data_IF_992027453581
#
_entry.id   IF_992027453581
#
_cell.length_a   1.000
_cell.length_b   1.000
_cell.length_c   1.000
_cell.angle_alpha   90.00
_cell.angle_beta   90.00
_cell.angle_gamma   90.00
#
_symmetry.space_group_name_H-M   'P 1'
#
loop_
_entity.id
_entity.type
_entity.pdbx_description
1 polymer ?
#
# COMPACT_ATOMS: atom_id res chain seq x y z
N UNK A 1 -2.97 -11.17 -15.20
CA UNK A 1 -1.55 -11.52 -14.37
C UNK A 1 -1.79 -12.56 -13.39
N UNK A 2 -0.98 -13.42 -13.38
CA UNK A 2 -0.98 -14.01 -11.78
C UNK A 2 0.12 -13.09 -10.88
N UNK A 3 -0.19 -12.61 -9.97
CA UNK A 3 0.87 -11.66 -9.27
C UNK A 3 0.75 -13.08 -7.80
N UNK A 4 1.55 -13.79 -7.85
CA UNK A 4 1.94 -14.66 -7.19
C UNK A 4 3.04 -13.69 -5.54
N UNK A 5 3.43 -13.13 -5.85
CA UNK A 5 3.80 -11.52 -4.77
C UNK A 5 3.94 -10.23 -5.21
N UNK A 6 3.34 -8.95 -4.18
CA UNK A 6 3.22 -7.74 -4.52
C UNK A 6 5.01 -7.33 -4.25
N UNK A 7 5.52 -6.82 -4.82
CA UNK A 7 6.92 -5.74 -4.93
C UNK A 7 6.77 -4.78 -5.59
N UNK A 8 7.59 -4.00 -5.64
CA UNK A 8 7.87 -2.69 -6.54
C UNK A 8 6.88 -1.13 -6.06
N UNK A 9 6.20 -1.23 -7.20
CA UNK A 9 5.84 0.14 -6.99
C UNK A 9 4.29 0.58 -7.72
N UNK A 10 3.20 0.90 -6.49
CA UNK A 10 2.11 0.97 -6.67
C UNK A 10 1.61 2.70 -6.86
N UNK A 11 0.33 3.06 -7.17
CA UNK A 11 0.03 4.34 -6.77
C UNK A 11 -1.02 4.12 -5.99
N UNK A 12 -0.65 4.76 -4.59
CA UNK A 12 -1.63 4.93 -3.95
C UNK A 12 -1.94 6.78 -3.34
N UNK A 13 -3.27 6.30 -3.46
CA UNK A 13 -4.75 7.22 -3.65
C UNK A 13 -5.50 8.13 -1.98
N UNK A 14 -4.63 8.26 -0.81
CA UNK A 14 -5.54 8.73 0.22
C UNK A 14 -5.15 10.55 -0.21
N UNK A 15 -6.21 10.81 -0.04
CA UNK A 15 -6.13 12.38 -0.21
C UNK A 15 -6.24 12.32 -1.52
N UNK A 16 -6.51 12.20 -2.68
CA UNK A 16 -7.00 11.65 -4.10
C UNK A 16 -8.46 12.27 -4.51
N UNK A 17 -9.09 12.88 -4.85
CA UNK A 17 -10.33 13.07 -5.29
C UNK A 17 -11.13 13.81 -4.31
N UNK A 18 -10.56 14.54 -2.76
CA UNK A 18 -10.92 15.40 -2.12
C UNK A 18 -11.52 16.74 -2.66
N UNK A 19 -10.49 17.26 -3.48
CA UNK A 19 -10.59 18.61 -4.19
C UNK A 19 -10.74 18.79 -5.52
N UNK A 20 -12.34 19.25 -5.79
CA UNK A 20 -12.86 19.04 -7.19
C UNK A 20 -12.24 19.86 -8.47
N UNK A 21 -11.53 20.32 -7.67
CA UNK A 21 -10.32 21.89 -8.51
C UNK A 21 -9.20 21.27 -9.02
N UNK A 22 -8.84 20.00 -8.48
CA UNK A 22 -7.77 19.08 -8.64
C UNK A 22 -7.88 17.93 -9.37
N UNK A 23 -9.14 17.39 -9.71
CA UNK A 23 -9.89 16.56 -10.35
C UNK A 23 -9.17 15.58 -11.46
N UNK A 24 -9.25 16.96 -12.30
CA UNK A 24 -8.30 16.61 -13.76
C UNK A 24 -6.90 16.38 -13.87
N UNK A 25 -5.51 17.26 -13.17
CA UNK A 25 -4.73 17.00 -12.60
C UNK A 25 -4.45 15.53 -11.84
N UNK A 26 -5.01 14.90 -11.21
CA UNK A 26 -5.18 13.66 -10.46
C UNK A 26 -5.19 12.25 -11.02
N UNK A 27 -6.25 12.90 -11.81
CA UNK A 27 -6.87 11.73 -13.09
C UNK A 27 -5.57 11.72 -14.20
N UNK A 28 -5.25 12.72 -14.38
CA UNK A 28 -3.68 12.95 -15.33
C UNK A 28 -2.69 12.11 -14.92
N UNK A 29 -2.10 12.19 -13.59
CA UNK A 29 -0.96 12.00 -12.67
C UNK A 29 -1.71 10.15 -12.50
N UNK A 30 -2.53 9.85 -12.37
CA UNK A 30 -3.01 8.55 -12.30
C UNK A 30 -2.28 7.35 -13.84
N UNK A 31 -3.19 7.89 -14.89
CA UNK A 31 -3.18 7.61 -16.15
C UNK A 31 -1.51 7.92 -16.47
N UNK A 32 -1.17 9.02 -16.10
CA UNK A 32 0.78 8.52 -16.61
C UNK A 32 1.48 7.83 -15.72
N UNK A 33 1.30 7.09 -14.81
CA UNK A 33 1.35 6.08 -13.98
C UNK A 33 1.13 4.27 -14.49
N UNK A 34 -0.06 4.67 -15.35
CA UNK A 34 -0.36 3.64 -15.87
C UNK A 34 0.10 3.76 -17.07
N UNK A 35 0.07 4.25 -17.65
CA UNK A 35 1.15 4.73 -19.10
C UNK A 35 2.52 4.36 -19.29
N UNK A 36 3.15 4.52 -18.09
CA UNK A 36 4.38 3.96 -17.89
C UNK A 36 4.61 2.55 -17.05
N UNK A 37 3.60 1.73 -16.95
CA UNK A 37 3.98 0.82 -16.60
C UNK A 37 3.68 0.22 -14.91
N UNK A 38 3.28 1.57 -14.19
CA UNK A 38 2.42 0.66 -12.89
C UNK A 38 1.17 0.80 -13.15
N UNK A 39 0.48 -0.72 -12.57
CA UNK A 39 -0.96 -1.68 -13.16
C UNK A 39 -1.48 -1.79 -11.37
N UNK A 40 -0.58 -1.34 -10.45
CA UNK A 40 -1.33 -1.37 -9.10
C UNK A 40 -1.86 -0.02 -8.47
N UNK A 41 -3.09 0.32 -8.16
CA UNK A 41 -3.83 1.19 -7.59
C UNK A 41 -3.99 0.61 -6.14
N UNK A 42 -3.74 1.39 -5.04
CA UNK A 42 -4.46 1.56 -4.02
C UNK A 42 -5.32 2.57 -3.68
N UNK A 43 -6.61 1.95 -3.04
CA UNK A 43 -7.81 3.27 -2.69
C UNK A 43 -8.11 2.13 -1.31
N UNK A 44 -9.22 3.17 -1.01
CA UNK A 44 -10.40 2.65 0.30
C UNK A 44 -11.61 3.64 0.30
N UNK A 45 -12.41 2.78 0.89
CA UNK A 45 -14.04 3.28 0.92
C UNK A 45 -13.91 4.30 2.33
N UNK A 46 -12.76 4.24 2.84
CA UNK A 46 -12.51 5.23 4.12
C UNK A 46 -12.08 6.63 2.99
N UNK A 47 -11.52 6.87 2.47
CA UNK A 47 -10.60 7.52 1.71
C UNK A 47 -11.14 8.70 0.44
N UNK A 48 -11.94 9.68 1.94
CA UNK A 48 -12.28 10.93 0.98
C UNK A 48 -14.40 10.07 0.81
N UNK A 49 -14.10 9.59 1.88
CA UNK A 49 -15.70 8.95 1.72
C UNK A 49 -16.28 8.29 0.84
N UNK A 50 -15.22 7.42 -0.16
CA UNK A 50 -15.23 7.21 -1.40
C UNK A 50 -15.27 8.14 -2.79
N UNK A 51 -14.65 9.27 -1.92
CA UNK A 51 -14.34 9.83 -3.45
C UNK A 51 -12.64 9.75 -4.18
N UNK A 52 -12.15 9.17 -3.53
CA UNK A 52 -10.99 8.45 -4.26
C UNK A 52 -11.14 7.29 -4.72
N UNK A 53 -12.05 6.28 -4.48
CA UNK A 53 -12.55 5.26 -5.82
C UNK A 53 -13.09 5.55 -6.81
N UNK A 54 -13.77 7.09 -6.51
CA UNK A 54 -14.88 7.35 -7.89
C UNK A 54 -13.70 7.87 -8.80
N UNK A 55 -12.49 8.48 -8.43
CA UNK A 55 -11.86 8.88 -9.08
C UNK A 55 -10.89 8.62 -9.59
N UNK A 56 -10.86 7.34 -8.80
CA UNK A 56 -9.65 6.16 -9.71
C UNK A 56 -10.76 5.37 -10.56
N UNK A 57 -11.82 5.56 -10.28
CA UNK A 57 -12.50 4.86 -11.44
C UNK A 57 -12.55 5.55 -12.79
N UNK A 58 -12.86 6.83 -12.27
CA UNK A 58 -12.77 7.62 -13.76
C UNK A 58 -11.22 7.43 -14.19
N UNK A 59 -10.44 7.43 -13.55
CA UNK A 59 -9.00 6.98 -14.14
C UNK A 59 -8.93 6.31 -15.46
N UNK A 60 -9.26 5.13 -14.42
CA UNK A 60 -9.35 3.76 -14.81
C UNK A 60 -9.80 3.96 -16.30
N UNK A 61 -10.97 4.32 -16.90
CA UNK A 61 -11.86 4.20 -17.77
C UNK A 61 -10.90 4.10 -19.05
N UNK A 62 -11.11 3.27 -19.99
CA UNK A 62 -10.56 2.93 -21.01
C UNK A 62 -9.36 1.32 -21.05
N UNK A 63 -8.89 1.76 -19.75
CA UNK A 63 -8.31 0.42 -19.59
C UNK A 63 -8.37 -0.70 -19.77
N UNK A 64 -7.55 -1.49 -19.68
CA UNK A 64 -7.95 -2.87 -19.47
C UNK A 64 -8.03 -3.63 -18.56
N UNK A 65 -8.90 -3.88 -17.76
CA UNK A 65 -9.14 -4.06 -17.06
C UNK A 65 -8.42 -5.70 -15.98
N UNK A 66 -8.06 -6.41 -16.55
CA UNK A 66 -7.83 -7.60 -16.69
C UNK A 66 -5.64 -7.52 -16.24
N UNK A 67 -5.24 -6.05 -16.82
CA UNK A 67 -3.61 -5.85 -16.56
C UNK A 67 -4.09 -5.02 -14.99
N UNK A 68 -5.13 -4.73 -14.87
CA UNK A 68 -4.73 -3.84 -13.35
C UNK A 68 -5.15 -4.03 -12.27
N UNK A 69 -4.22 -4.43 -11.32
CA UNK A 69 -4.22 -4.74 -9.53
C UNK A 69 -5.04 -3.85 -9.05
N UNK A 70 -6.39 -3.87 -8.70
CA UNK A 70 -7.06 -3.29 -7.42
C UNK A 70 -6.59 -3.43 -6.47
N UNK A 71 -6.18 -2.46 -5.41
CA UNK A 71 -6.61 -2.67 -4.01
C UNK A 71 -7.44 -1.74 -3.19
N UNK A 72 -8.53 -2.28 -2.48
CA UNK A 72 -9.33 -1.35 -1.66
C UNK A 72 -9.48 -1.71 -0.14
N UNK A 73 -9.81 -1.31 0.59
CA UNK A 73 -10.57 -1.50 1.85
C UNK A 73 -11.46 -1.05 2.54
N UNK A 74 -11.72 -2.05 3.31
CA UNK A 74 -13.51 -1.67 4.45
C UNK A 74 -12.96 -1.72 6.17
N UNK A 75 -13.46 -0.50 6.39
CA UNK A 75 -13.63 -0.61 7.87
C UNK A 75 -13.73 -1.61 8.72
N UNK A 76 -12.92 -1.68 9.94
CA UNK A 76 -13.18 -3.00 10.88
C UNK A 76 -14.26 -2.64 11.97
N UNK A 77 -15.15 -2.13 11.47
CA UNK A 77 -17.02 -2.22 11.59
C UNK A 77 -17.84 -3.00 10.68
N UNK A 78 -17.29 -2.67 9.73
CA UNK A 78 -17.94 -3.32 8.37
C UNK A 78 -17.71 -5.15 8.57
N UNK A 79 -16.56 -5.51 8.97
CA UNK A 79 -15.84 -6.83 9.27
C UNK A 79 -16.95 -8.00 9.85
N UNK A 80 -18.11 -7.74 9.42
CA UNK A 80 -19.08 -9.11 9.31
C UNK A 80 -19.59 -9.38 8.02
N UNK A 81 -19.72 -10.85 7.29
CA UNK A 81 -19.81 -10.96 6.09
C UNK A 81 -21.26 -10.43 5.40
N UNK A 82 -22.24 -9.89 6.12
CA UNK A 82 -22.86 -9.10 5.39
C UNK A 82 -22.66 -7.50 5.33
N UNK A 83 -21.93 -7.41 6.50
CA UNK A 83 -21.23 -5.93 6.06
C UNK A 83 -20.08 -5.46 4.71
N UNK A 84 -19.32 -6.48 5.33
CA UNK A 84 -18.35 -6.42 4.38
C UNK A 84 -18.62 -6.93 2.82
N UNK A 85 -19.97 -7.95 2.43
CA UNK A 85 -20.05 -7.62 1.07
C UNK A 85 -20.98 -5.90 0.49
N UNK A 86 -21.75 -5.50 1.54
CA UNK A 86 -22.15 -4.16 1.20
C UNK A 86 -21.32 -3.26 1.02
N UNK A 87 -20.06 -3.09 1.53
CA UNK A 87 -19.15 -2.49 1.41
C UNK A 87 -18.20 -2.39 0.29
N UNK A 88 -18.00 -3.48 0.06
CA UNK A 88 -17.52 -4.38 -1.26
C UNK A 88 -18.32 -4.12 -2.61
N UNK A 89 -19.67 -4.12 -2.52
CA UNK A 89 -20.62 -3.85 -3.60
C UNK A 89 -20.44 -1.95 -4.36
N UNK A 90 -20.64 -1.32 -2.76
CA UNK A 90 -20.45 0.00 -3.10
C UNK A 90 -19.33 0.38 -3.44
N UNK A 91 -17.76 -0.15 -3.16
CA UNK A 91 -16.62 0.26 -3.93
C UNK A 91 -16.72 -0.11 -5.37
N UNK A 92 -17.06 -1.58 -5.65
CA UNK A 92 -17.44 -1.93 -6.78
C UNK A 92 -17.81 -0.75 -7.95
N UNK A 93 -19.28 -0.43 -7.13
CA UNK A 93 -19.74 0.67 -7.97
C UNK A 93 -18.95 2.07 -7.94
N UNK A 94 -18.29 2.11 -7.42
CA UNK A 94 -17.59 3.62 -7.50
C UNK A 94 -16.38 3.61 -7.84
N UNK A 95 -15.95 2.51 -8.44
CA UNK A 95 -14.81 2.21 -8.99
C UNK A 95 -15.31 1.86 -10.35
N UNK A 96 -16.49 1.33 -10.90
CA UNK A 96 -16.92 0.69 -11.91
C UNK A 96 -16.25 -0.39 -12.55
N UNK A 97 -15.75 -1.60 -11.59
CA UNK A 97 -15.41 -2.98 -11.85
C UNK A 97 -16.31 -3.95 -11.14
N UNK A 98 -16.41 -4.94 -11.74
CA UNK A 98 -17.09 -6.04 -11.21
C UNK A 98 -16.27 -6.93 -10.28
N UNK A 99 -15.02 -6.55 -9.71
CA UNK A 99 -14.11 -7.37 -8.84
C UNK A 99 -13.34 -5.96 -8.58
N UNK A 100 -11.96 -6.72 -7.32
CA UNK A 100 -10.78 -6.95 -7.52
C UNK A 100 -9.91 -7.65 -6.74
N UNK A 101 -8.70 -6.92 -6.91
CA UNK A 101 -7.60 -7.66 -7.22
C UNK A 101 -7.58 -8.01 -5.79
N UNK A 102 -7.51 -7.20 -5.12
CA UNK A 102 -7.17 -7.28 -3.53
C UNK A 102 -8.54 -6.47 -2.41
N UNK A 103 -8.85 -7.12 -1.62
CA UNK A 103 -9.69 -6.22 -0.36
C UNK A 103 -9.09 -6.63 1.28
N UNK A 104 -8.83 -5.32 1.68
CA UNK A 104 -7.99 -5.52 2.88
C UNK A 104 -9.18 -5.44 4.13
N UNK A 105 -9.35 -5.99 5.10
CA UNK A 105 -9.47 -5.26 6.44
C UNK A 105 -8.59 -4.13 6.60
N UNK A 106 -8.84 -2.89 6.91
CA UNK A 106 -8.38 -1.66 7.01
C UNK A 106 -7.81 -1.58 8.16
N UNK A 107 -7.49 -2.13 9.60
CA UNK A 107 -7.27 -2.12 10.69
C UNK A 107 -8.17 -3.25 11.91
N UNK A 108 -7.38 -3.37 12.70
CA UNK A 108 -7.86 -4.66 13.59
C UNK A 108 -9.04 -4.19 14.55
N UNK A 109 -9.90 -4.61 14.17
CA UNK A 109 -11.26 -4.02 15.09
C UNK A 109 -11.79 -4.87 16.14
N UNK A 110 -12.78 -4.57 16.78
CA UNK A 110 -13.14 -5.45 17.79
C UNK A 110 -14.24 -6.99 17.42
N UNK A 111 -14.31 -6.82 15.95
CA UNK A 111 -14.97 -8.26 15.44
C UNK A 111 -14.59 -9.44 15.66
N UNK A 112 -14.45 -10.81 15.47
CA UNK A 112 -14.12 -11.94 15.99
C UNK A 112 -13.77 -12.47 13.78
N UNK A 113 -11.61 -12.42 13.79
CA UNK A 113 -11.10 -12.76 12.46
C UNK A 113 -12.28 -13.96 12.31
N UNK A 114 -12.68 -14.78 12.70
CA UNK A 114 -13.28 -15.77 11.99
C UNK A 114 -14.41 -15.63 11.23
N UNK A 115 -15.37 -14.28 12.12
CA UNK A 115 -16.42 -14.02 11.13
C UNK A 115 -15.75 -13.05 9.76
N UNK A 116 -14.98 -12.01 9.86
CA UNK A 116 -14.18 -11.66 9.01
C UNK A 116 -13.35 -12.35 7.95
N UNK A 117 -13.07 -13.29 8.00
CA UNK A 117 -12.14 -14.64 7.15
C UNK A 117 -13.99 -15.06 6.17
N UNK A 118 -14.40 -15.14 7.04
CA UNK A 118 -15.34 -16.26 6.43
C UNK A 118 -15.97 -15.20 5.41
N UNK A 119 -16.46 -14.02 5.42
CA UNK A 119 -17.11 -12.86 4.70
C UNK A 119 -16.36 -12.97 3.65
N UNK A 120 -14.64 -12.72 3.93
CA UNK A 120 -13.61 -12.46 2.76
C UNK A 120 -13.40 -13.55 1.91
N UNK A 121 -13.68 -15.18 2.57
CA UNK A 121 -13.48 -15.87 1.47
C UNK A 121 -15.15 -16.61 0.99
N UNK A 122 -16.37 -15.79 1.16
CA UNK A 122 -17.46 -15.92 0.36
C UNK A 122 -17.02 -15.05 -0.54
N UNK A 123 -16.80 -14.26 -0.50
CA UNK A 123 -16.83 -12.87 -1.21
C UNK A 123 -15.66 -13.62 -2.65
N UNK A 124 -14.72 -14.41 -2.03
CA UNK A 124 -13.36 -14.81 -2.86
C UNK A 124 -14.03 -15.72 -3.90
N UNK A 125 -14.89 -16.42 -3.02
CA UNK A 125 -15.77 -17.76 -3.79
C UNK A 125 -16.65 -17.34 -4.76
N UNK A 126 -16.95 -16.03 -5.45
CA UNK A 126 -18.28 -15.48 -5.46
C UNK A 126 -17.27 -14.97 -7.14
N UNK A 127 -16.06 -14.81 -6.96
CA UNK A 127 -15.56 -14.05 -7.67
C UNK A 127 -15.31 -12.60 -7.32
N UNK A 128 -16.12 -11.84 -6.56
CA UNK A 128 -15.93 -10.38 -6.20
C UNK A 128 -14.44 -9.81 -6.04
N UNK A 129 -13.67 -10.56 -5.68
CA UNK A 129 -12.54 -10.57 -4.95
C UNK A 129 -11.17 -11.77 -5.35
N UNK A 130 -10.34 -11.28 -5.70
CA UNK A 130 -9.15 -12.65 -6.39
C UNK A 130 -8.49 -13.09 -4.94
N UNK A 131 -8.13 -11.95 -4.37
CA UNK A 131 -7.37 -12.22 -3.07
C UNK A 131 -7.79 -11.21 -1.80
N UNK A 132 -7.66 -11.58 -0.41
CA UNK A 132 -7.89 -10.96 0.31
C UNK A 132 -6.81 -10.71 1.48
N UNK A 133 -6.91 -9.74 2.49
CA UNK A 133 -5.73 -9.63 3.59
C UNK A 133 -6.27 -8.67 4.31
N UNK A 134 -4.97 -7.82 5.17
CA UNK A 134 -5.25 -7.04 6.37
C UNK A 134 -4.30 -6.04 6.33
N UNK A 135 -4.62 -4.86 7.21
CA UNK A 135 -3.64 -3.70 7.03
C UNK A 135 -3.56 -3.21 8.78
N UNK A 136 -2.42 -3.08 8.92
CA UNK A 136 -2.13 -2.59 10.33
C UNK A 136 -1.92 -3.60 11.24
N UNK A 137 -1.76 -4.88 11.06
CA UNK A 137 -1.82 -6.10 11.92
C UNK A 137 0.26 -6.00 12.53
N UNK A 138 0.31 -5.96 13.29
CA UNK A 138 1.27 -6.37 13.87
C UNK A 138 1.95 -7.91 13.90
N UNK A 139 2.79 -8.20 13.89
CA UNK A 139 3.36 -9.80 14.10
C UNK A 139 2.17 -10.52 15.20
N UNK A 140 1.69 -10.15 16.06
CA UNK A 140 1.14 -10.63 17.10
C UNK A 140 -0.13 -10.86 16.67
N UNK A 141 -0.74 -9.86 15.95
CA UNK A 141 -2.12 -9.67 15.31
C UNK A 141 -2.04 -11.05 14.02
N UNK A 142 -1.25 -10.93 13.38
CA UNK A 142 -0.52 -11.71 11.65
C UNK A 142 -0.35 -13.40 12.77
N UNK A 143 0.11 -13.52 13.78
CA UNK A 143 0.21 -14.85 14.45
C UNK A 143 -1.40 -14.90 14.89
N UNK A 144 -2.28 -14.46 15.70
CA UNK A 144 -3.67 -14.30 16.02
C UNK A 144 -4.31 -15.14 14.89
N UNK A 145 -4.46 -14.28 13.70
CA UNK A 145 -4.68 -14.44 12.25
C UNK A 145 -4.59 -15.92 11.96
N UNK A 146 -3.63 -16.48 11.89
CA UNK A 146 -2.76 -17.34 11.39
C UNK A 146 -3.25 -18.83 12.03
N UNK A 147 -3.89 -18.49 13.48
CA UNK A 147 -4.45 -19.04 14.69
C UNK A 147 -5.90 -20.06 13.82
N UNK A 148 -7.02 -19.04 12.89
CA UNK A 148 -8.38 -18.95 12.46
C UNK A 148 -8.16 -19.47 11.55
N UNK A 149 -8.84 -20.49 11.33
CA UNK A 149 -9.28 -21.75 10.30
C UNK A 149 -9.43 -21.02 8.36
N UNK A 150 -8.64 -20.56 7.69
CA UNK A 150 -8.20 -19.86 6.62
C UNK A 150 -7.47 -18.65 6.90
N UNK A 151 -7.22 -18.36 7.99
CA UNK A 151 -6.40 -16.79 8.64
C UNK A 151 -4.83 -17.31 7.30
N UNK A 152 -4.44 -18.77 7.43
CA UNK A 152 -3.15 -18.84 6.33
C UNK A 152 -3.51 -18.44 4.94
N UNK A 153 -4.54 -17.87 4.45
CA UNK A 153 -4.72 -17.56 3.41
C UNK A 153 -4.52 -16.07 2.76
N UNK A 154 -3.93 -15.50 4.17
CA UNK A 154 -3.76 -14.17 3.99
C UNK A 154 -2.95 -13.65 3.47
N UNK A 155 -3.15 -12.86 1.80
CA UNK A 155 -1.99 -12.70 0.58
C UNK A 155 -1.42 -11.68 1.06
N UNK A 156 -1.88 -10.44 2.01
CA UNK A 156 -1.11 -9.34 2.12
C UNK A 156 -1.31 -8.22 3.23
N UNK A 157 -0.16 -7.83 4.23
CA UNK A 157 -0.64 -6.87 4.90
C UNK A 157 -0.12 -5.47 4.93
N UNK A 158 -0.49 -4.56 4.72
CA UNK A 158 -0.67 -3.55 4.31
C UNK A 158 -0.12 -2.23 5.89
N UNK A 159 1.69 -2.40 6.10
CA UNK A 159 1.62 -1.44 7.39
C UNK A 159 2.36 0.01 6.46
N UNK A 160 2.63 0.87 7.57
CA UNK A 160 3.12 2.09 7.76
C UNK A 160 4.65 1.55 7.77
N UNK A 161 5.49 2.14 6.71
CA UNK A 161 6.90 1.63 6.13
C UNK A 161 7.82 2.72 5.49
N UNK A 162 8.65 3.71 6.38
CA UNK A 162 9.15 4.96 5.66
C UNK A 162 10.13 4.46 6.41
N UNK A 163 11.64 5.65 6.42
CA UNK A 163 12.57 5.59 6.98
C UNK A 163 12.71 6.26 8.19
N UNK A 164 11.81 7.05 8.89
CA UNK A 164 11.26 6.96 10.50
C UNK A 164 10.56 6.44 11.07
N UNK A 165 9.91 5.09 10.18
CA UNK A 165 9.00 4.49 10.74
C UNK A 165 9.49 3.02 9.83
N UNK A 166 10.38 2.10 10.55
CA UNK A 166 11.03 1.17 10.56
C UNK A 166 10.73 -0.41 11.23
N UNK A 167 9.91 0.23 12.04
CA UNK A 167 9.81 -1.16 13.62
C UNK A 167 9.18 -2.07 13.23
N UNK A 168 8.72 -2.45 11.50
CA UNK A 168 8.48 -3.57 10.84
C UNK A 168 9.33 -4.38 10.54
N UNK A 169 10.91 -3.72 10.58
CA UNK A 169 11.67 -4.34 10.23
C UNK A 169 12.00 -5.74 11.55
N UNK A 170 12.13 -5.28 12.42
CA UNK A 170 12.42 -6.01 13.76
C UNK A 170 11.78 -7.80 13.81
N UNK A 171 10.55 -7.79 13.79
CA UNK A 171 9.87 -9.11 13.22
C UNK A 171 8.68 -9.55 12.12
N UNK A 172 8.27 -8.37 12.12
CA UNK A 172 7.15 -8.40 10.91
C UNK A 172 7.37 -8.58 9.69
N UNK A 173 8.36 -7.94 9.02
CA UNK A 173 8.89 -8.20 7.63
C UNK A 173 9.59 -9.72 7.06
N UNK A 174 10.30 -10.46 8.06
CA UNK A 174 10.63 -11.62 8.31
C UNK A 174 9.98 -12.22 8.64
N UNK A 175 8.50 -12.22 9.16
CA UNK A 175 7.43 -12.86 9.66
C UNK A 175 6.43 -13.48 8.32
N UNK A 176 6.22 -12.06 8.06
CA UNK A 176 5.46 -12.49 6.71
C UNK A 176 5.96 -12.71 5.16
N UNK A 177 7.85 -12.79 5.36
CA UNK A 177 8.04 -13.55 4.04
C UNK A 177 8.57 -14.75 4.37
N UNK A 178 8.18 -15.33 5.28
CA UNK A 178 8.10 -16.49 6.07
C UNK A 178 7.14 -17.39 5.57
N UNK A 179 5.77 -16.35 6.12
CA UNK A 179 4.67 -17.66 5.66
C UNK A 179 3.83 -17.25 3.99
N UNK A 180 4.94 -16.64 3.61
CA UNK A 180 3.95 -16.00 1.82
C UNK A 180 3.19 -14.93 1.70
N UNK A 181 3.34 -13.96 3.18
CA UNK A 181 2.18 -12.71 3.28
C UNK A 181 3.12 -11.42 2.42
N UNK A 182 2.71 -11.35 1.31
CA UNK A 182 3.04 -9.78 0.51
C UNK A 182 3.14 -8.69 1.88
N UNK A 183 4.34 -7.82 1.88
CA UNK A 183 4.42 -6.59 2.89
C UNK A 183 4.07 -5.61 1.85
N UNK A 184 3.47 -4.75 2.14
CA UNK A 184 2.54 -3.09 1.43
C UNK A 184 2.97 -2.31 2.32
N UNK A 185 4.58 -1.55 1.75
CA UNK A 185 5.05 -0.40 2.46
C UNK A 185 3.50 1.13 1.84
N UNK A 186 3.24 1.69 3.17
CA UNK A 186 2.23 3.08 2.77
C UNK A 186 3.12 4.10 3.40
N UNK A 187 2.45 5.02 2.63
CA UNK A 187 3.57 6.62 3.37
C UNK A 187 4.93 5.87 3.39
N UNK A 188 5.93 6.16 2.55
CA UNK A 188 6.88 6.01 2.24
C UNK A 188 7.85 7.88 2.09
N UNK A 189 6.57 8.55 2.80
CA UNK A 189 7.36 9.99 2.75
C UNK A 189 6.76 10.56 4.02
N UNK A 190 6.24 9.58 4.78
CA UNK A 190 5.44 9.97 6.26
C UNK A 190 4.40 10.93 5.78
N UNK A 191 3.77 11.11 4.97
CA UNK A 191 2.85 11.94 4.58
C UNK A 191 1.63 11.77 5.73
N UNK A 192 1.04 12.47 6.16
CA UNK A 192 -0.17 12.34 6.71
C UNK A 192 -0.18 12.17 8.66
N UNK A 193 1.02 12.05 8.49
CA UNK A 193 1.24 12.11 10.16
C UNK A 193 1.54 13.72 11.04
N UNK A 194 1.95 14.58 9.84
CA UNK A 194 2.23 16.06 10.06
C UNK A 194 4.03 16.24 10.06
N UNK A 195 4.75 14.90 10.32
CA UNK A 195 6.23 14.60 10.35
C UNK A 195 6.70 14.32 9.29
N UNK A 196 7.02 15.56 8.20
CA UNK A 196 8.38 14.92 7.08
C UNK A 196 9.06 14.31 7.43
N UNK A 197 9.93 13.59 6.83
CA UNK A 197 10.91 12.82 6.53
C UNK A 197 12.26 13.92 7.10
N UNK A 198 12.84 14.10 7.83
CA UNK A 198 14.39 14.89 7.56
C UNK A 198 15.25 14.48 6.28
N UNK A 199 15.21 15.82 5.64
CA UNK A 199 16.17 15.69 4.89
C UNK A 199 17.53 16.00 5.23
N UNK A 200 18.42 14.73 5.81
CA UNK A 200 19.65 14.77 5.98
C UNK A 200 20.80 15.61 5.41
N UNK A 201 22.02 15.22 5.90
CA UNK A 201 22.77 15.58 5.24
C UNK A 201 23.44 14.01 3.90
N UNK A 202 23.28 12.80 4.69
CA UNK A 202 23.31 11.94 3.84
C UNK A 202 22.52 11.61 2.92
N UNK A 203 21.54 11.86 3.19
CA UNK A 203 20.53 11.85 2.11
C UNK A 203 20.79 12.68 1.27
N UNK A 204 21.16 13.73 1.02
CA UNK A 204 21.09 15.00 0.02
C UNK A 204 22.90 14.36 -1.16
N UNK A 205 24.03 13.46 -0.36
CA UNK A 205 24.89 13.40 -1.08
C UNK A 205 24.34 11.64 -1.67
N UNK A 206 23.79 11.28 -1.11
CA UNK A 206 23.19 9.54 -2.16
C UNK A 206 22.95 10.44 -3.38
N UNK A 207 21.53 11.41 -2.94
CA UNK A 207 20.75 11.84 -3.93
C UNK A 207 21.55 12.21 -5.25
N UNK A 208 22.48 13.59 -4.84
CA UNK A 208 23.37 14.17 -5.83
C UNK A 208 24.35 13.08 -6.66
N UNK A 209 24.97 12.27 -5.76
CA UNK A 209 25.88 11.43 -6.57
C UNK A 209 24.76 10.46 -7.71
N UNK A 210 23.55 9.97 -7.42
CA UNK A 210 22.86 9.50 -8.29
C UNK A 210 22.14 10.39 -9.29
N UNK A 211 22.13 12.07 -9.17
CA UNK A 211 21.72 13.22 -9.91
C UNK A 211 19.84 13.13 -9.87
N UNK A 212 19.49 12.57 -8.91
CA UNK A 212 18.27 12.85 -8.27
C UNK A 212 17.48 13.11 -7.02
N UNK A 213 16.58 13.51 -6.77
CA UNK A 213 16.21 13.95 -5.48
C UNK A 213 16.09 13.42 -4.57
N UNK A 214 16.38 13.96 -3.15
CA UNK A 214 16.53 12.88 -1.60
C UNK A 214 14.94 12.15 -1.47
N UNK A 215 13.91 12.62 -2.13
CA UNK A 215 12.17 11.77 -2.05
C UNK A 215 12.52 10.43 -2.69
N UNK A 216 13.36 10.69 -4.07
CA UNK A 216 12.99 9.34 -5.05
C UNK A 216 14.10 8.29 -4.08
N UNK A 217 15.43 8.80 -3.87
CA UNK A 217 16.26 8.21 -2.61
C UNK A 217 16.04 7.54 -1.56
N UNK A 218 14.49 8.16 -0.64
CA UNK A 218 13.53 7.65 0.37
C UNK A 218 12.77 6.41 -0.43
N UNK A 219 12.37 6.46 -1.67
CA UNK A 219 11.18 5.91 -2.43
C UNK A 219 12.32 4.37 -2.61
N UNK A 220 13.13 4.41 -3.63
CA UNK A 220 14.11 3.52 -3.73
C UNK A 220 14.73 3.10 -2.39
N UNK A 221 14.99 3.48 -1.63
CA UNK A 221 15.25 2.93 0.21
C UNK A 221 14.08 1.64 0.76
N UNK A 222 13.01 2.18 0.18
CA UNK A 222 11.68 1.68 0.53
C UNK A 222 11.50 0.39 -0.02
N UNK A 223 11.88 0.04 -1.57
CA UNK A 223 11.84 -0.89 -2.53
C UNK A 223 13.36 -1.85 -2.05
N UNK A 224 14.39 -1.29 -1.75
CA UNK A 224 15.44 -1.46 -1.88
C UNK A 224 15.95 -3.58 -1.88
N UNK A 225 15.16 -4.02 -0.88
CA UNK A 225 14.95 -5.50 -0.79
C UNK A 225 14.62 -6.18 -1.66
N UNK A 226 13.47 -5.30 -2.71
CA UNK A 226 12.74 -6.48 -3.65
C UNK A 226 11.27 -7.28 -2.75
N UNK A 227 11.23 -7.03 -1.96
CA UNK A 227 10.37 -7.53 -0.67
C UNK A 227 9.36 -6.72 -0.06
N UNK A 228 9.17 -5.60 -0.48
CA UNK A 228 8.07 -4.57 -0.46
C UNK A 228 7.59 -3.49 -1.68
N UNK A 229 6.47 -3.43 -1.55
CA UNK A 229 5.51 -2.90 -2.38
C UNK A 229 5.37 -1.34 -1.59
N UNK A 230 5.73 -0.75 -2.81
CA UNK A 230 5.62 0.80 -1.87
C UNK A 230 4.33 1.40 -3.08
N UNK A 231 3.33 2.01 -2.10
CA UNK A 231 2.49 2.89 -2.55
C UNK A 231 2.40 4.59 -2.17
N UNK A 232 3.28 4.82 -2.70
CA UNK A 232 3.75 6.50 -2.75
C UNK A 232 2.01 7.31 -3.78
N UNK A 233 1.49 8.60 -2.46
CA UNK A 233 0.79 9.30 -3.37
C UNK A 233 1.28 10.22 -4.36
N UNK A 234 0.38 10.08 -5.51
CA UNK A 234 1.32 11.12 -6.44
C UNK A 234 0.32 11.98 -7.38
N UNK A 235 -0.53 13.50 -6.37
CA UNK A 235 -0.97 14.06 -7.41
C UNK A 235 -1.13 14.60 -8.64
N UNK A 236 0.15 14.42 -8.66
CA UNK A 236 0.61 15.47 -10.24
C UNK A 236 1.73 14.68 -11.14
N UNK A 237 1.58 15.04 -12.58
CA UNK A 237 2.43 14.03 -13.41
C UNK A 237 3.97 14.34 -12.86
N UNK A 238 4.69 15.37 -12.66
CA UNK A 238 6.35 15.61 -11.98
C UNK A 238 6.02 14.78 -10.89
N UNK A 239 5.61 14.70 -9.87
CA UNK A 239 5.63 13.61 -8.86
C UNK A 239 5.79 11.77 -9.22
N UNK A 240 4.55 11.51 -9.96
CA UNK A 240 4.41 10.23 -10.63
C UNK A 240 5.55 10.08 -11.39
N UNK A 241 6.57 11.07 -12.47
CA UNK A 241 7.44 10.60 -13.16
C UNK A 241 8.61 10.39 -12.19
N UNK A 242 8.65 11.08 -11.64
CA UNK A 242 9.96 11.07 -9.99
C UNK A 242 10.03 9.59 -9.66
N UNK A 243 8.51 9.39 -8.87
CA UNK A 243 8.12 7.96 -8.56
C UNK A 243 8.40 6.64 -9.45
N UNK A 244 8.05 6.89 -10.45
CA UNK A 244 8.80 5.81 -11.23
C UNK A 244 10.26 5.40 -11.97
N UNK A 245 10.41 6.96 -11.78
CA UNK A 245 12.12 6.88 -11.84
C UNK A 245 12.97 6.23 -10.70
N UNK A 246 12.42 6.29 -9.79
CA UNK A 246 13.39 5.85 -8.29
C UNK A 246 13.18 4.04 -8.24
N UNK A 247 12.28 3.54 -9.30
CA UNK A 247 12.30 2.04 -9.27
C UNK A 247 13.89 1.69 -9.71
N UNK A 248 14.18 2.80 -10.41
CA UNK A 248 15.42 2.14 -11.55
C UNK A 248 16.88 2.62 -10.59
N UNK A 249 16.71 3.28 -9.17
CA UNK A 249 17.64 3.61 -8.66
C UNK A 249 18.38 2.59 -7.78
N UNK A 250 19.86 2.46 -7.82
CA UNK A 250 19.79 0.51 -6.98
C UNK A 250 21.29 1.16 -6.00
N UNK A 251 20.83 1.37 -4.92
CA UNK A 251 21.47 1.60 -3.81
C UNK A 251 22.62 0.32 -3.08
N UNK A 252 23.87 1.10 -3.38
CA UNK A 252 24.78 0.37 -3.20
C UNK A 252 24.95 0.48 -1.45
N UNK A 253 25.41 -1.07 -0.71
CA UNK A 253 25.66 -1.55 0.69
C UNK A 253 26.29 0.09 1.27
N UNK A 254 27.10 0.79 0.85
CA UNK A 254 27.72 2.00 1.19
C UNK A 254 26.69 3.20 1.38
N UNK A 255 26.02 3.16 0.24
CA UNK A 255 24.87 3.95 0.48
C UNK A 255 24.25 3.77 1.59
N UNK A 256 23.25 2.18 1.45
CA UNK A 256 22.37 2.11 2.71
C UNK A 256 23.08 1.96 3.93
N UNK A 257 24.48 1.87 4.19
CA UNK A 257 25.46 2.28 5.58
C UNK A 257 24.69 3.96 6.19
N UNK A 258 25.56 4.52 4.78
CA UNK A 258 25.66 5.94 4.92
C UNK A 258 23.86 6.52 5.37
N UNK A 259 23.00 5.51 4.97
CA UNK A 259 21.26 6.24 5.08
C UNK A 259 21.36 5.94 6.38
N UNK A 260 21.40 4.85 6.88
CA UNK A 260 21.49 3.63 7.80
C UNK A 260 21.78 4.41 9.32
N UNK A 261 22.80 5.54 9.10
CA UNK A 261 23.77 6.33 10.14
C UNK A 261 22.45 7.34 10.62
N UNK A 262 21.49 7.90 10.04
CA UNK A 262 20.85 8.62 10.05
C UNK A 262 19.60 8.26 10.53
N UNK A 263 18.96 7.03 10.04
CA UNK A 263 17.91 6.47 10.30
C UNK A 263 18.22 4.67 11.29
N UNK A 264 18.21 4.85 12.17
CA UNK A 264 18.93 3.44 12.64
C UNK A 264 17.89 2.48 12.27
N UNK A 265 18.54 0.91 11.96
CA UNK A 265 17.63 -0.48 11.98
C UNK A 265 17.01 -0.85 13.49
N UNK A 266 15.95 -0.84 13.46
CA UNK A 266 15.56 -1.12 14.94
C UNK A 266 16.17 -2.05 16.08
N UNK A 267 16.60 -2.40 17.04
CA UNK A 267 16.99 -3.09 17.92
C UNK A 267 16.45 -4.13 19.08
N UNK A 268 15.24 -3.15 19.02
CA UNK A 268 14.00 -3.93 19.59
C UNK A 268 12.46 -3.87 19.18
N UNK A 269 11.56 -4.37 19.48
CA UNK A 269 10.36 -4.78 19.14
C UNK A 269 9.65 -3.28 19.66
N UNK A 270 9.14 -2.18 18.68
CA UNK A 270 8.38 -1.10 19.47
C UNK A 270 7.19 -1.33 18.72
N UNK A 271 5.86 -0.72 19.36
CA UNK A 271 4.44 -0.94 18.75
C UNK A 271 4.61 -0.79 17.30
N UNK A 272 3.47 -1.30 17.13
CA UNK A 272 3.42 -0.84 15.23
C UNK A 272 3.18 0.83 14.97
N UNK A 273 3.56 1.37 14.49
CA UNK A 273 3.43 2.89 14.15
C UNK A 273 2.30 2.89 12.88
N UNK A 274 0.90 3.38 13.28
CA UNK A 274 -0.19 3.70 12.02
C UNK A 274 -0.20 5.37 11.73
N UNK A 275 -1.13 5.45 11.02
CA UNK A 275 -1.55 7.37 10.86
C UNK A 275 -2.52 7.01 11.37
#
# INVERSE_FOLDING_TARGET
MDFEKLTGLGIGTWHIGEEPRKKDEEIAAIRYGLDHGINIIDTAEMYGEGKSEKLVGEAIKGYDRSKLFLISKFYPYHATPELECQSLEASLERLGTDYLDLYLLHWRGNHRLSDTIRGLEALQKEGLIRHWGVSNFDTSDMKELFTVPGGDKCFANEDLYNLNERGTEYDLQDWQKKHGVSFIGYSPFNSGAGDTIRITRNLKIVARDHGVTPHQIMLAWTMHNGNVLAIPKAAKIKHMKENIEAQNIKLTEDELRLINSDFPVPTEKTPLAVI
#
